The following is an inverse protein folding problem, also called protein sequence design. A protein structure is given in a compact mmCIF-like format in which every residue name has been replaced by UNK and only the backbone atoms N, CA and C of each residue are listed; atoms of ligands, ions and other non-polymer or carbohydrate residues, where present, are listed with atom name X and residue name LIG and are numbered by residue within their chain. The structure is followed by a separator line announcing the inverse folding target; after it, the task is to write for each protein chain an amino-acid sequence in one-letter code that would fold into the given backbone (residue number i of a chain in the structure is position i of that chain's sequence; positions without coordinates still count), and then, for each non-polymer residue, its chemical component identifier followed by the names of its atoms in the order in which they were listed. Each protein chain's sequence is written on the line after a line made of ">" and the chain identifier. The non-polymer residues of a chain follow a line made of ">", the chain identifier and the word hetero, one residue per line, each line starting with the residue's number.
data_IF_683513507854
#
_entry.id   IF_683513507854
#
_cell.length_a   1.000
_cell.length_b   1.000
_cell.length_c   1.000
_cell.angle_alpha   90.00
_cell.angle_beta   90.00
_cell.angle_gamma   90.00
#
_symmetry.space_group_name_H-M   'P 1'
#
loop_
_entity.id
_entity.type
_entity.pdbx_description
1 polymer ?
#
# COMPACT_ATOMS: atom_id res chain seq x y z
N UNK A 1 -14.67 59.12 -46.77
CA UNK A 1 -13.54 57.94 -46.02
C UNK A 1 -12.93 56.96 -47.22
N UNK A 2 -11.54 57.30 -47.71
CA UNK A 2 -11.04 56.62 -48.83
C UNK A 2 -11.13 54.74 -48.44
N UNK A 3 -11.66 54.04 -49.52
CA UNK A 3 -10.91 52.79 -49.48
C UNK A 3 -10.06 52.24 -49.36
N UNK A 4 -8.84 52.95 -49.62
CA UNK A 4 -7.73 52.28 -49.19
C UNK A 4 -7.48 52.60 -47.65
N UNK A 5 -7.84 53.32 -47.03
CA UNK A 5 -7.99 53.10 -45.15
C UNK A 5 -8.75 52.08 -44.84
N UNK A 6 -9.76 51.46 -44.94
CA UNK A 6 -10.22 50.35 -44.57
C UNK A 6 -9.37 49.21 -44.90
N UNK A 7 -8.53 48.80 -45.82
CA UNK A 7 -7.97 47.76 -46.21
C UNK A 7 -6.76 47.60 -45.40
N UNK A 8 -5.92 48.82 -44.94
CA UNK A 8 -4.58 49.46 -43.64
C UNK A 8 -5.19 48.76 -42.32
N UNK A 9 -6.51 49.19 -42.00
CA UNK A 9 -6.83 48.87 -40.90
C UNK A 9 -7.39 47.40 -40.56
N UNK A 10 -8.03 46.36 -42.03
CA UNK A 10 -8.24 45.16 -41.51
C UNK A 10 -6.62 44.60 -41.34
N UNK A 11 -5.26 45.14 -42.56
CA UNK A 11 -3.91 44.28 -41.64
C UNK A 11 -3.37 44.69 -40.69
N UNK A 12 -3.56 45.59 -40.14
CA UNK A 12 -3.27 45.78 -38.74
C UNK A 12 -3.89 45.20 -37.31
N UNK A 13 -5.08 44.90 -38.18
CA UNK A 13 -5.97 43.80 -37.17
C UNK A 13 -5.37 42.23 -37.10
N UNK A 14 -5.23 42.19 -38.30
CA UNK A 14 -4.52 40.67 -38.44
C UNK A 14 -3.60 40.59 -37.97
N UNK A 15 -2.31 41.40 -38.08
CA UNK A 15 -1.09 41.39 -37.39
C UNK A 15 -1.41 41.30 -35.71
N UNK A 16 -2.09 41.68 -35.22
CA UNK A 16 -2.18 41.91 -33.60
C UNK A 16 -3.06 40.87 -33.36
N UNK A 17 -3.45 39.77 -34.09
CA UNK A 17 -4.48 38.51 -33.57
C UNK A 17 -3.19 37.59 -34.11
N UNK A 18 -2.37 37.24 -34.62
CA UNK A 18 -1.56 36.50 -34.99
C UNK A 18 0.10 36.48 -34.12
N UNK A 19 0.51 37.90 -33.60
CA UNK A 19 1.13 38.02 -32.57
C UNK A 19 0.82 37.90 -31.05
N UNK A 20 -0.35 36.93 -30.76
CA UNK A 20 -0.87 36.78 -29.69
C UNK A 20 -0.73 34.70 -29.34
N UNK A 21 -0.29 34.41 -30.46
CA UNK A 21 -0.65 32.85 -30.53
C UNK A 21 0.78 32.06 -30.67
N UNK A 22 1.64 33.02 -30.76
CA UNK A 22 3.39 32.89 -30.36
C UNK A 22 3.75 32.88 -29.07
N UNK A 23 2.65 33.41 -28.28
CA UNK A 23 3.54 33.69 -27.55
C UNK A 23 2.94 32.82 -25.58
N UNK A 24 1.89 31.88 -26.50
CA UNK A 24 1.37 31.15 -25.52
C UNK A 24 2.25 29.49 -25.60
N UNK A 25 3.16 29.69 -24.82
CA UNK A 25 4.28 28.70 -24.04
C UNK A 25 4.21 27.90 -24.23
N UNK A 26 4.51 27.13 -24.73
CA UNK A 26 3.94 25.60 -25.03
C UNK A 26 4.33 24.79 -23.05
N UNK A 27 3.08 24.63 -22.62
CA UNK A 27 2.41 23.93 -21.36
C UNK A 27 2.79 23.04 -22.07
N UNK A 28 4.11 21.85 -22.57
CA UNK A 28 4.07 19.90 -22.27
C UNK A 28 3.41 19.80 -21.44
N UNK A 29 2.55 19.38 -21.27
CA UNK A 29 1.92 18.47 -20.32
C UNK A 29 3.06 17.47 -19.79
N UNK A 30 3.81 17.82 -18.56
CA UNK A 30 4.77 16.94 -17.75
C UNK A 30 3.91 16.23 -17.22
N UNK A 31 3.88 15.00 -18.12
CA UNK A 31 3.56 13.79 -17.62
C UNK A 31 4.23 13.57 -15.85
N UNK A 32 3.26 13.88 -14.86
CA UNK A 32 4.33 13.19 -13.74
C UNK A 32 4.26 11.75 -13.52
N UNK A 33 5.06 10.92 -13.97
CA UNK A 33 5.31 9.75 -13.87
C UNK A 33 4.83 9.33 -12.17
N UNK A 34 3.81 8.33 -11.88
CA UNK A 34 3.93 8.14 -10.83
C UNK A 34 4.88 7.37 -10.19
N UNK A 35 6.12 8.20 -9.55
CA UNK A 35 7.07 6.80 -8.83
C UNK A 35 5.97 6.24 -8.03
N UNK A 36 5.72 4.65 -8.50
CA UNK A 36 5.30 3.64 -7.91
C UNK A 36 5.82 3.33 -6.32
N UNK A 37 5.97 3.85 -5.03
CA UNK A 37 6.83 3.89 -3.55
C UNK A 37 7.75 1.92 -4.10
N UNK A 38 8.72 2.37 -3.98
CA UNK A 38 9.17 0.56 -3.61
C UNK A 38 8.66 -0.13 -2.55
N UNK A 39 8.23 -1.20 -2.42
CA UNK A 39 7.75 -1.53 -1.12
C UNK A 39 8.44 -1.59 -0.32
N UNK A 40 8.67 -1.47 0.53
CA UNK A 40 9.28 -1.57 1.83
C UNK A 40 10.01 -2.99 2.47
N UNK A 41 10.96 -3.73 2.38
CA UNK A 41 11.79 -5.11 2.72
C UNK A 41 11.47 -5.25 3.97
N UNK A 42 11.16 -7.05 4.18
CA UNK A 42 10.86 -7.12 5.65
C UNK A 42 12.11 -7.79 5.75
N UNK A 43 13.06 -7.15 6.70
CA UNK A 43 14.38 -7.53 7.54
C UNK A 43 14.34 -8.81 8.17
N UNK A 44 12.99 -8.70 8.97
CA UNK A 44 13.06 -10.09 9.89
C UNK A 44 11.73 -10.70 10.09
N UNK A 45 11.13 -12.06 9.76
CA UNK A 45 9.48 -12.51 9.86
C UNK A 45 10.27 -13.88 10.68
N UNK A 46 8.94 -13.33 11.43
CA UNK A 46 8.29 -15.45 12.35
C UNK A 46 6.64 -15.37 11.86
N UNK A 47 6.76 -15.94 11.44
CA UNK A 47 5.17 -17.17 11.44
C UNK A 47 4.94 -17.93 12.17
N UNK A 48 4.00 -17.56 13.30
CA UNK A 48 3.22 -18.79 14.02
C UNK A 48 2.13 -19.32 13.83
N UNK A 49 1.71 -20.47 13.62
CA UNK A 49 0.04 -20.66 12.86
C UNK A 49 0.18 -22.30 14.12
N UNK A 50 -1.02 -21.48 15.19
CA UNK A 50 -1.17 -22.21 16.35
C UNK A 50 -2.83 -22.46 16.37
N UNK A 51 -2.78 -23.71 16.90
CA UNK A 51 -4.63 -24.01 17.07
C UNK A 51 -4.98 -23.49 18.61
N UNK A 52 -5.80 -23.37 18.56
CA UNK A 52 -6.77 -23.14 19.69
C UNK A 52 -7.59 -23.93 20.41
N UNK A 53 -7.27 -23.77 22.07
CA UNK A 53 -8.41 -24.57 22.22
C UNK A 53 -9.74 -24.44 22.72
N UNK A 54 -10.20 -23.40 22.63
CA UNK A 54 -11.69 -22.71 22.42
C UNK A 54 -12.35 -22.37 20.89
N UNK A 55 -10.64 -22.05 20.53
CA UNK A 55 -11.71 -21.63 18.52
C UNK A 55 -11.60 -22.71 17.67
N UNK A 56 -12.59 -22.94 17.21
CA UNK A 56 -12.22 -24.33 16.29
C UNK A 56 -10.76 -24.05 14.91
N UNK A 57 -11.06 -22.52 14.95
CA UNK A 57 -9.90 -21.87 13.43
C UNK A 57 -8.53 -22.17 13.94
N UNK A 58 -7.81 -21.77 13.79
CA UNK A 58 -6.38 -21.49 13.79
C UNK A 58 -6.05 -19.83 13.89
N UNK A 59 -4.99 -19.56 15.51
CA UNK A 59 -4.59 -18.26 15.29
C UNK A 59 -3.21 -18.02 14.67
N UNK A 60 -3.15 -17.26 13.95
CA UNK A 60 -2.25 -16.88 13.07
C UNK A 60 -1.47 -15.57 13.39
N UNK A 61 -0.05 -15.87 14.12
CA UNK A 61 0.97 -14.73 14.41
C UNK A 61 1.84 -14.29 13.44
N UNK A 62 2.15 -12.98 13.07
CA UNK A 62 2.93 -12.77 12.28
C UNK A 62 3.47 -11.29 12.77
N UNK A 63 5.40 -11.86 12.86
CA UNK A 63 5.44 -10.64 13.56
C UNK A 63 7.11 -10.51 12.62
N UNK A 64 7.99 -8.93 13.20
CA UNK A 64 8.69 -8.94 11.79
C UNK A 64 9.55 -7.35 11.62
N UNK A 65 10.31 -7.01 11.22
CA UNK A 65 11.13 -6.02 11.07
C UNK A 65 11.15 -5.52 9.89
N UNK A 66 10.46 -4.36 9.19
CA UNK A 66 10.78 -3.43 8.03
C UNK A 66 12.06 -3.03 8.13
N UNK A 67 13.27 -3.02 6.74
CA UNK A 67 14.44 -2.19 6.10
C UNK A 67 13.88 -0.94 6.50
N UNK A 68 13.83 -0.09 7.58
CA UNK A 68 14.03 1.50 7.52
C UNK A 68 14.70 1.53 8.42
N UNK A 69 15.38 3.04 8.49
CA UNK A 69 15.57 4.02 9.28
C UNK A 69 14.42 5.21 9.57
N UNK A 70 15.20 6.12 10.87
CA UNK A 70 14.31 6.56 11.72
C UNK A 70 13.46 8.22 10.90
N UNK A 71 14.27 7.99 9.85
CA UNK A 71 13.91 8.96 9.10
C UNK A 71 13.10 8.46 7.93
N UNK A 72 12.61 7.81 7.80
CA UNK A 72 11.52 6.83 6.76
C UNK A 72 10.23 6.73 7.59
N UNK A 73 9.97 7.18 9.09
CA UNK A 73 9.10 6.93 9.55
C UNK A 73 7.87 8.12 9.95
N UNK A 74 6.81 8.28 9.93
CA UNK A 74 6.28 6.40 9.63
C UNK A 74 5.87 6.00 8.02
N UNK A 75 5.53 4.78 8.20
CA UNK A 75 5.39 4.06 6.69
C UNK A 75 4.59 3.15 7.53
N UNK A 76 3.54 3.61 6.28
CA UNK A 76 2.19 2.57 6.16
C UNK A 76 2.67 1.10 5.38
N UNK A 77 2.29 -0.02 6.30
CA UNK A 77 2.61 -1.55 6.65
C UNK A 77 1.34 -2.24 5.36
N UNK A 78 1.27 -2.53 4.19
CA UNK A 78 0.21 -3.32 3.67
C UNK A 78 0.33 -5.10 4.04
N UNK A 79 -0.32 -5.33 4.68
CA UNK A 79 -0.16 -7.02 4.80
C UNK A 79 -1.64 -7.80 3.95
N UNK A 80 -1.34 -9.09 3.27
CA UNK A 80 -2.09 -9.88 2.61
C UNK A 80 -2.92 -10.54 3.90
N UNK A 81 -4.27 -11.19 3.81
CA UNK A 81 -4.47 -11.92 4.75
C UNK A 81 -5.29 -12.83 4.31
N UNK A 82 -6.13 -13.66 4.05
CA UNK A 82 -7.34 -14.53 3.63
C UNK A 82 -8.27 -13.48 3.47
N UNK A 83 -9.02 -13.38 2.49
CA UNK A 83 -10.31 -13.09 2.62
C UNK A 83 -11.26 -13.56 3.73
N UNK A 84 -11.36 -14.58 4.05
CA UNK A 84 -12.08 -15.24 4.80
C UNK A 84 -11.80 -15.31 6.49
N UNK A 85 -10.67 -14.52 6.87
CA UNK A 85 -9.39 -14.62 8.26
C UNK A 85 -10.46 -12.94 8.90
N UNK A 86 -10.58 -13.31 10.21
CA UNK A 86 -10.68 -12.30 11.26
C UNK A 86 -9.35 -11.95 11.47
N UNK A 87 -9.05 -10.76 11.55
CA UNK A 87 -8.41 -9.72 11.76
C UNK A 87 -8.24 -9.52 13.19
N UNK A 88 -7.71 -9.98 14.34
CA UNK A 88 -8.02 -9.64 15.23
C UNK A 88 -6.91 -8.40 16.09
N UNK A 89 -5.92 -8.23 15.45
CA UNK A 89 -4.99 -7.29 16.35
C UNK A 89 -3.85 -6.90 14.83
N UNK A 90 -3.74 -5.23 15.03
CA UNK A 90 -2.80 -4.84 13.95
C UNK A 90 -2.01 -3.99 14.90
N UNK A 91 -0.70 -3.95 15.31
CA UNK A 91 0.18 -3.62 16.21
C UNK A 91 1.28 -2.73 15.83
N UNK A 92 1.94 -2.25 16.87
CA UNK A 92 3.65 -2.12 16.42
C UNK A 92 4.04 -2.69 17.79
N UNK A 93 5.12 -3.27 17.72
CA UNK A 93 6.32 -3.81 19.37
C UNK A 93 6.69 -2.63 19.48
N UNK A 94 6.78 -2.31 20.35
CA UNK A 94 7.72 -1.41 21.60
C UNK A 94 8.62 -2.45 22.11
N UNK A 95 10.04 -2.52 21.59
CA UNK A 95 11.36 -3.50 22.05
C UNK A 95 11.71 -2.53 23.46
N UNK A 96 11.61 -1.39 24.26
CA UNK A 96 11.69 -1.34 24.93
C UNK A 96 11.24 -1.74 26.20
N UNK A 97 9.71 -2.07 25.96
CA UNK A 97 8.87 -2.61 26.86
C UNK A 97 8.26 -4.18 26.37
N UNK A 98 8.48 -4.38 25.61
CA UNK A 98 7.90 -5.86 24.79
C UNK A 98 6.60 -5.64 24.74
N UNK A 99 6.02 -4.19 24.80
CA UNK A 99 4.43 -4.10 24.62
C UNK A 99 4.04 -4.11 23.44
N UNK A 100 2.65 -4.81 23.04
CA UNK A 100 2.38 -4.28 21.65
C UNK A 100 1.00 -3.60 21.39
N UNK A 101 1.43 -2.26 20.81
CA UNK A 101 0.65 -0.88 20.72
C UNK A 101 -0.51 -1.19 19.71
N UNK A 102 -1.38 -1.41 20.32
CA UNK A 102 -2.36 -1.40 19.00
C UNK A 102 -2.67 -0.28 18.08
N UNK A 103 -3.01 -0.83 16.87
CA UNK A 103 -2.98 0.35 15.75
C UNK A 103 -4.56 0.22 15.07
N UNK A 104 -5.24 1.35 14.63
CA UNK A 104 -6.16 1.34 13.64
C UNK A 104 -5.70 1.00 12.15
N UNK A 105 -6.67 -0.12 11.84
CA UNK A 105 -6.51 -0.42 10.09
C UNK A 105 -7.52 -0.41 9.12
N UNK A 106 -6.73 -0.49 7.99
CA UNK A 106 -8.13 -0.63 6.69
C UNK A 106 -8.00 -1.63 6.31
N UNK A 107 -8.88 -2.80 5.91
CA UNK A 107 -9.02 -3.77 5.26
C UNK A 107 -9.66 -3.56 4.09
N UNK A 108 -8.94 -4.00 2.72
CA UNK A 108 -9.89 -3.68 1.59
C UNK A 108 -9.45 -5.22 0.76
N UNK A 109 -10.85 -5.50 -0.05
CA UNK A 109 -10.10 -7.01 -1.11
C UNK A 109 -9.18 -6.22 -1.74
N UNK A 110 -7.99 -7.67 -2.12
CA UNK A 110 -7.33 -7.53 -3.07
C UNK A 110 -7.55 -7.53 -4.41
N UNK A 111 -7.54 -6.83 -4.94
CA UNK A 111 -7.87 -6.29 -6.78
C UNK A 111 -7.26 -7.39 -7.67
N UNK A 112 -5.92 -7.60 -7.49
CA UNK A 112 -5.24 -9.34 -7.75
C UNK A 112 -6.08 -10.46 -7.45
N UNK A 113 -6.00 -10.69 -6.54
CA UNK A 113 -6.85 -11.88 -5.77
C UNK A 113 -8.16 -11.94 -5.03
N UNK A 114 -9.02 -12.86 -5.74
CA UNK A 114 -10.46 -12.50 -4.89
C UNK A 114 -9.76 -13.78 -3.77
N UNK A 115 -8.72 -14.31 -3.63
CA UNK A 115 -8.82 -14.96 -2.37
C UNK A 115 -7.92 -14.10 -0.73
N UNK A 116 -7.57 -12.79 -1.19
CA UNK A 116 -6.75 -12.16 -0.27
C UNK A 116 -7.63 -10.44 -0.10
N UNK A 117 -7.53 -10.39 1.39
CA UNK A 117 -7.92 -9.08 1.75
C UNK A 117 -6.57 -8.07 1.96
N UNK A 118 -6.33 -6.99 1.27
CA UNK A 118 -4.73 -6.04 1.69
C UNK A 118 -5.34 -5.11 3.17
N UNK A 119 -4.38 -5.53 4.05
CA UNK A 119 -4.77 -4.76 5.42
C UNK A 119 -3.61 -3.67 5.89
N UNK A 120 -3.64 -2.67 5.37
CA UNK A 120 -3.13 -1.40 5.77
C UNK A 120 -3.25 -0.95 7.40
N UNK A 121 -1.73 -0.46 7.41
CA UNK A 121 -1.94 -0.08 8.76
C UNK A 121 -0.67 1.15 9.10
N UNK A 122 -0.48 2.06 9.87
CA UNK A 122 0.71 2.96 10.16
C UNK A 122 1.83 2.25 11.17
N UNK A 123 3.01 2.22 10.89
CA UNK A 123 3.84 1.91 11.79
C UNK A 123 4.85 3.41 12.07
N UNK A 124 4.90 3.77 13.11
CA UNK A 124 5.94 4.40 13.77
C UNK A 124 7.44 4.30 14.39
N UNK A 125 7.15 2.90 14.12
CA UNK A 125 8.70 2.01 14.37
C UNK A 125 8.77 0.79 13.15
N UNK A 126 9.96 0.35 13.12
CA UNK A 126 10.83 -0.03 12.13
C UNK A 126 9.72 -2.11 12.44
N UNK A 127 9.05 -2.40 13.92
CA UNK A 127 8.60 -3.34 14.61
C UNK A 127 7.42 -3.48 13.99
N UNK A 128 7.04 -4.46 13.29
CA UNK A 128 5.46 -4.48 13.19
C UNK A 128 5.08 -6.38 13.76
N UNK A 129 3.75 -6.41 14.40
CA UNK A 129 3.22 -7.40 14.65
C UNK A 129 1.59 -6.85 14.41
N UNK A 130 1.06 -8.70 13.27
CA UNK A 130 -0.60 -8.64 13.47
C UNK A 130 -1.23 -10.09 13.70
N UNK A 131 -1.90 -10.41 14.14
CA UNK A 131 -3.08 -11.78 14.29
C UNK A 131 -4.16 -11.57 13.52
N UNK A 132 -4.63 -12.83 12.90
CA UNK A 132 -6.06 -13.18 12.55
C UNK A 132 -6.39 -14.77 12.83
N UNK A 133 -7.34 -15.00 13.23
CA UNK A 133 -8.11 -16.59 12.78
C UNK A 133 -8.10 -16.89 11.57
N UNK A 134 -7.99 -17.92 11.43
CA UNK A 134 -8.11 -18.51 9.21
C UNK A 134 -8.73 -19.91 9.79
N UNK A 135 -9.64 -20.15 9.07
CA UNK A 135 -10.31 -21.33 9.34
C UNK A 135 -9.75 -22.33 7.96
N UNK A 136 -9.10 -23.45 7.83
CA UNK A 136 -8.48 -23.89 6.63
C UNK A 136 -8.89 -25.01 6.46
N UNK A 137 -9.57 -25.56 7.25
CA UNK A 137 -10.28 -27.21 7.25
C UNK A 137 -11.47 -27.11 6.30
N UNK A 138 -11.69 -28.41 5.52
CA UNK A 138 -12.36 -28.40 4.31
C UNK A 138 -13.66 -29.37 5.28
N UNK A 139 -13.54 -29.60 6.52
CA UNK A 139 -14.60 -30.86 7.34
C UNK A 139 -13.17 -31.74 7.64
N UNK A 140 -14.08 -33.11 8.47
CA UNK A 140 -13.54 -33.99 8.47
C UNK A 140 -12.95 -34.38 10.26
N UNK A 141 -12.87 -35.43 10.70
CA UNK A 141 -12.43 -35.70 12.03
C UNK A 141 -10.87 -35.47 12.39
N UNK A 142 -9.97 -35.33 10.98
CA UNK A 142 -8.41 -35.40 11.26
C UNK A 142 -8.26 -33.81 10.36
N UNK A 143 -7.94 -33.17 11.64
CA UNK A 143 -7.80 -31.89 10.66
C UNK A 143 -6.03 -31.54 10.40
N UNK A 144 -5.92 -31.53 8.96
CA UNK A 144 -4.37 -31.06 8.24
C UNK A 144 -5.04 -30.08 7.12
N UNK A 145 -3.97 -29.47 6.63
CA UNK A 145 -3.93 -27.89 6.30
C UNK A 145 -1.97 -27.84 5.71
N UNK A 146 -2.54 -27.04 4.51
CA UNK A 146 -1.24 -26.26 3.95
C UNK A 146 -0.78 -24.90 4.80
N UNK A 147 -0.59 -24.38 4.78
CA UNK A 147 -0.42 -22.60 5.27
C UNK A 147 0.33 -21.99 4.18
N UNK A 148 0.32 -21.07 3.70
CA UNK A 148 0.71 -20.57 2.66
C UNK A 148 0.91 -18.77 3.20
N UNK A 149 2.12 -18.57 3.62
CA UNK A 149 2.69 -17.02 3.85
C UNK A 149 2.44 -16.31 2.15
N UNK A 150 1.34 -15.36 2.14
CA UNK A 150 1.35 -14.22 0.93
C UNK A 150 2.05 -13.15 1.81
N UNK A 151 2.78 -12.12 0.81
CA UNK A 151 3.47 -11.31 1.03
C UNK A 151 3.52 -10.21 -0.36
N UNK A 152 3.54 -9.32 -0.39
CA UNK A 152 3.48 -8.10 -1.17
C UNK A 152 5.12 -7.38 -1.20
N UNK A 153 5.48 -7.13 -0.22
CA UNK A 153 6.67 -7.23 0.48
C UNK A 153 8.00 -7.67 0.16
N UNK A 154 8.94 -7.49 -0.23
CA UNK A 154 10.08 -8.06 -0.57
C UNK A 154 10.48 -8.65 0.71
N UNK A 155 10.87 -9.84 1.43
CA UNK A 155 11.55 -10.29 2.19
C UNK A 155 13.20 -11.08 1.89
N UNK A 156 14.44 -10.01 3.01
CA UNK A 156 15.41 -10.24 2.82
C UNK A 156 15.49 -11.35 2.45
N UNK A 157 16.82 -11.71 2.00
CA UNK A 157 17.33 -13.25 1.28
C UNK A 157 17.75 -14.15 2.44
N UNK A 158 18.49 -13.34 3.50
CA UNK A 158 19.15 -14.01 4.70
C UNK A 158 18.45 -14.02 5.47
N UNK A 159 16.99 -14.63 5.60
CA UNK A 159 16.00 -14.71 6.73
C UNK A 159 16.18 -17.07 6.87
#
# INVERSE_FOLDING_TARGET
>A
MSRKNRQKLYWLLFLFVSAFVLLGGGHRPILAQATVPALTEIQQLRVQVMPEFDDPRVLVIVQGRLNVTEAELPVTLTVAVPRAAQVNQMAVMNLGTGQMEQRTYEALPDPESAEWSLVSYELDGAHFFYEYYYDPFAGGDEKAFTYTFHTIHPVGADL
#
